data_IF_012237067533
#
_entry.id   IF_012237067533
#
_cell.length_a   1.000
_cell.length_b   1.000
_cell.length_c   1.000
_cell.angle_alpha   90.00
_cell.angle_beta   90.00
_cell.angle_gamma   90.00
#
_symmetry.space_group_name_H-M   'P 1'
#
loop_
_entity.id
_entity.type
_entity.pdbx_description
1 polymer ?
#
# COMPACT_ATOMS: atom_id res chain seq x y z
N UNK A 1 8.56 4.70 7.88
CA UNK A 1 8.72 6.08 7.55
C UNK A 1 8.38 5.90 6.24
N UNK A 2 8.08 6.89 5.55
CA UNK A 2 7.33 6.91 4.30
C UNK A 2 8.15 6.38 2.97
N UNK A 3 7.35 5.59 2.30
CA UNK A 3 7.79 5.31 1.26
C UNK A 3 7.29 5.83 0.04
N UNK A 4 7.94 7.06 0.15
CA UNK A 4 7.60 7.99 -1.06
C UNK A 4 8.55 7.97 -2.19
N UNK A 5 7.71 8.33 -3.17
CA UNK A 5 8.29 8.30 -4.72
C UNK A 5 9.31 9.54 -4.80
N UNK A 6 10.58 9.86 -4.70
CA UNK A 6 11.49 10.61 -4.86
C UNK A 6 12.26 10.83 -5.86
N UNK A 7 12.14 12.20 -6.41
CA UNK A 7 13.10 12.30 -7.16
C UNK A 7 14.76 13.90 -7.47
N UNK A 8 15.54 13.37 -7.37
CA UNK A 8 16.69 14.12 -7.12
C UNK A 8 16.96 14.50 -8.51
N UNK A 9 18.06 15.77 -8.25
CA UNK A 9 19.17 15.59 -9.05
C UNK A 9 20.70 14.85 -9.08
N UNK A 10 20.84 13.96 -10.52
CA UNK A 10 22.05 13.09 -10.70
C UNK A 10 23.42 13.95 -10.20
N UNK A 11 24.04 14.12 -9.09
CA UNK A 11 25.37 14.22 -8.97
C UNK A 11 26.73 14.65 -10.21
N UNK A 12 26.38 13.64 -10.52
CA UNK A 12 27.68 13.35 -11.81
C UNK A 12 27.10 14.58 -12.80
N UNK A 13 28.49 15.54 -13.18
CA UNK A 13 29.02 16.39 -13.89
C UNK A 13 28.64 15.71 -15.74
N UNK A 14 27.80 16.77 -16.58
CA UNK A 14 28.11 15.91 -17.61
C UNK A 14 27.03 15.04 -18.35
N UNK A 15 26.32 14.37 -17.61
CA UNK A 15 25.59 13.33 -17.69
C UNK A 15 24.13 13.31 -18.38
N UNK A 16 23.89 12.49 -19.34
CA UNK A 16 22.76 12.49 -19.71
C UNK A 16 21.55 12.28 -19.46
N UNK A 17 21.48 12.48 -17.77
CA UNK A 17 20.50 11.53 -17.21
C UNK A 17 20.56 12.28 -15.75
N UNK A 18 19.80 13.74 -16.24
CA UNK A 18 20.04 14.63 -15.23
C UNK A 18 19.55 14.40 -13.94
N UNK A 19 18.89 13.09 -13.64
CA UNK A 19 18.13 12.88 -12.51
C UNK A 19 17.60 11.38 -12.18
N UNK A 20 17.60 11.15 -10.40
CA UNK A 20 17.67 10.32 -10.02
C UNK A 20 16.22 9.91 -9.45
N UNK A 21 15.52 8.85 -9.46
CA UNK A 21 14.39 8.56 -9.32
C UNK A 21 14.20 6.99 -8.54
N UNK A 22 13.59 7.52 -6.86
CA UNK A 22 13.98 6.39 -6.30
C UNK A 22 12.07 6.27 -6.16
N UNK A 23 12.00 4.70 -6.69
CA UNK A 23 10.47 4.27 -6.30
C UNK A 23 10.26 3.24 -4.79
N UNK A 24 8.95 3.49 -4.54
CA UNK A 24 8.61 2.88 -2.98
C UNK A 24 8.49 1.45 -3.21
N UNK A 25 9.46 0.32 -3.56
CA UNK A 25 9.39 -1.00 -3.88
C UNK A 25 10.45 -1.41 -3.18
N UNK A 26 9.82 -1.66 -1.85
CA UNK A 26 10.46 -2.91 -0.79
C UNK A 26 11.25 -1.12 0.46
N UNK A 27 11.93 -2.23 1.52
CA UNK A 27 12.13 -0.96 1.95
C UNK A 27 13.60 -0.73 1.69
N UNK A 28 14.21 -1.16 1.15
CA UNK A 28 15.14 -0.04 0.46
C UNK A 28 14.80 0.74 -0.93
N UNK A 29 13.84 0.40 -1.48
CA UNK A 29 13.60 0.80 -2.91
C UNK A 29 14.33 0.74 -3.91
N UNK A 30 13.97 1.11 -5.17
CA UNK A 30 14.64 1.08 -6.50
C UNK A 30 15.24 2.26 -6.92
N UNK A 31 16.31 2.49 -7.06
CA UNK A 31 17.11 4.08 -7.65
C UNK A 31 17.23 3.88 -8.82
N UNK A 32 16.78 4.78 -10.17
CA UNK A 32 16.65 4.54 -11.63
C UNK A 32 17.28 5.76 -12.10
N UNK A 33 17.98 6.24 -12.93
CA UNK A 33 18.74 7.39 -13.33
C UNK A 33 17.72 7.34 -14.87
N UNK A 34 17.18 8.97 -14.66
CA UNK A 34 16.49 9.34 -15.87
C UNK A 34 16.74 10.85 -16.57
N UNK A 35 16.17 10.57 -17.82
CA UNK A 35 16.50 11.71 -18.77
C UNK A 35 15.36 12.95 -18.04
N UNK A 36 14.19 12.47 -17.67
CA UNK A 36 13.30 13.81 -17.20
C UNK A 36 12.77 13.18 -15.95
N UNK A 37 12.03 14.01 -15.23
CA UNK A 37 11.39 14.08 -13.68
C UNK A 37 10.17 13.02 -13.88
N UNK A 38 9.25 13.20 -15.11
CA UNK A 38 7.94 12.31 -14.73
C UNK A 38 8.30 11.85 -16.59
N UNK A 39 7.54 10.62 -17.23
CA UNK A 39 7.36 10.21 -18.41
C UNK A 39 6.12 10.94 -19.02
N UNK A 40 6.83 11.91 -18.95
CA UNK A 40 5.26 13.29 -19.65
C UNK A 40 6.48 13.59 -21.11
N UNK A 41 7.51 14.08 -21.23
CA UNK A 41 8.53 14.11 -22.58
C UNK A 41 8.90 13.08 -23.00
N UNK A 42 9.97 12.42 -22.42
CA UNK A 42 10.90 11.64 -23.17
C UNK A 42 10.53 10.33 -22.59
N UNK A 43 11.03 8.93 -23.41
CA UNK A 43 11.16 7.73 -22.44
C UNK A 43 12.16 7.60 -21.19
N UNK A 44 11.38 7.17 -20.02
CA UNK A 44 12.31 6.58 -19.42
C UNK A 44 13.33 5.17 -19.30
N UNK A 45 14.35 5.47 -19.32
CA UNK A 45 15.22 4.28 -19.60
C UNK A 45 15.09 3.33 -18.42
N UNK A 46 15.00 2.38 -18.17
CA UNK A 46 14.86 1.33 -17.07
C UNK A 46 16.25 0.71 -18.03
N UNK A 47 17.14 0.55 -16.84
CA UNK A 47 18.36 -0.88 -17.71
C UNK A 47 17.56 -2.17 -16.88
N UNK A 48 17.65 -3.02 -17.40
CA UNK A 48 17.08 -4.18 -16.81
C UNK A 48 15.76 -5.08 -17.16
N UNK A 49 15.62 -4.19 -18.09
CA UNK A 49 14.06 -4.99 -18.79
C UNK A 49 13.95 -6.55 -19.07
N UNK A 50 15.06 -7.29 -19.05
CA UNK A 50 15.09 -8.78 -19.75
C UNK A 50 15.12 -9.36 -18.24
N UNK A 51 15.88 -9.08 -17.01
CA UNK A 51 16.17 -9.06 -15.91
C UNK A 51 14.33 -9.23 -14.78
N UNK A 52 14.51 -8.07 -15.01
CA UNK A 52 13.07 -8.02 -14.11
C UNK A 52 11.96 -8.75 -14.79
N UNK A 53 12.03 -9.24 -16.43
CA UNK A 53 10.76 -10.57 -16.78
C UNK A 53 11.64 -12.31 -16.30
N UNK A 54 13.04 -11.70 -16.56
CA UNK A 54 13.44 -13.11 -16.03
C UNK A 54 13.20 -13.34 -14.64
N UNK A 55 12.96 -12.77 -13.67
CA UNK A 55 12.64 -12.48 -12.02
C UNK A 55 11.10 -12.87 -12.01
N UNK A 56 10.51 -11.72 -12.86
CA UNK A 56 8.93 -12.10 -12.45
C UNK A 56 8.12 -11.82 -13.72
N UNK A 57 7.98 -13.50 -14.01
CA UNK A 57 7.50 -13.65 -15.80
C UNK A 57 5.81 -13.66 -15.71
N UNK A 58 5.42 -13.51 -14.63
CA UNK A 58 3.97 -13.41 -14.62
C UNK A 58 3.17 -11.76 -14.55
N UNK A 59 4.40 -11.11 -14.56
CA UNK A 59 4.47 -9.47 -14.87
C UNK A 59 4.31 -9.52 -16.63
N UNK A 60 3.15 -8.44 -16.65
CA UNK A 60 3.30 -8.03 -18.04
C UNK A 60 4.14 -7.51 -19.10
N UNK A 61 5.13 -7.57 -19.73
CA UNK A 61 5.48 -6.23 -20.45
C UNK A 61 5.03 -5.78 -21.52
N UNK A 62 4.48 -4.46 -21.68
CA UNK A 62 3.78 -3.66 -22.77
C UNK A 62 4.58 -2.61 -23.22
N UNK A 63 5.04 -2.94 -24.34
CA UNK A 63 5.57 -1.94 -25.31
C UNK A 63 4.79 -0.40 -25.73
N UNK A 64 4.96 0.22 -25.13
CA UNK A 64 4.19 1.92 -25.34
C UNK A 64 4.83 2.55 -26.56
N UNK A 65 4.88 2.42 -28.36
CA UNK A 65 5.64 2.72 -29.04
C UNK A 65 5.41 4.19 -29.20
N UNK A 66 4.23 4.72 -28.73
CA UNK A 66 3.77 6.12 -28.97
C UNK A 66 3.83 6.89 -27.16
N UNK A 67 3.97 8.03 -27.07
CA UNK A 67 3.82 8.68 -25.67
C UNK A 67 2.32 8.54 -25.41
N UNK A 68 1.51 8.94 -26.18
CA UNK A 68 0.06 8.81 -26.39
C UNK A 68 -0.33 7.20 -25.95
N UNK A 69 0.02 6.28 -26.30
CA UNK A 69 -0.13 4.86 -25.47
C UNK A 69 0.56 4.77 -24.33
N UNK A 70 1.73 5.43 -23.73
CA UNK A 70 2.08 4.80 -22.91
C UNK A 70 1.23 5.60 -21.69
N UNK A 71 0.38 7.05 -22.06
CA UNK A 71 0.21 7.68 -20.96
C UNK A 71 -1.12 6.87 -20.99
N UNK A 72 -1.75 6.87 -21.86
CA UNK A 72 -3.12 5.84 -21.63
C UNK A 72 -2.79 4.78 -20.84
N UNK A 73 -1.67 3.35 -20.78
CA UNK A 73 -1.62 2.87 -20.19
C UNK A 73 -0.94 2.67 -18.95
N UNK A 74 -0.81 4.23 -18.47
CA UNK A 74 -0.32 4.28 -17.37
C UNK A 74 -1.23 4.93 -16.24
N UNK A 75 -2.36 5.73 -17.38
CA UNK A 75 -3.44 6.20 -16.40
C UNK A 75 -4.62 4.81 -16.24
N UNK A 76 -4.71 3.95 -17.08
CA UNK A 76 -5.45 2.78 -16.79
C UNK A 76 -4.35 1.83 -15.61
N UNK A 77 -3.23 1.31 -15.58
CA UNK A 77 -2.76 1.19 -14.63
C UNK A 77 -3.26 1.38 -13.34
N UNK A 78 -2.47 2.56 -13.40
CA UNK A 78 -2.81 3.67 -12.05
C UNK A 78 -3.96 3.46 -11.45
N UNK A 79 -5.40 3.31 -12.23
CA UNK A 79 -6.71 3.35 -11.77
C UNK A 79 -6.74 2.11 -11.62
N UNK A 80 -6.64 1.17 -11.86
CA UNK A 80 -6.55 -0.34 -11.28
C UNK A 80 -5.92 -0.39 -10.13
N UNK A 81 -4.65 0.36 -10.02
CA UNK A 81 -4.07 0.08 -8.28
C UNK A 81 -4.43 0.52 -7.57
N UNK A 82 -5.61 2.16 -8.16
CA UNK A 82 -6.48 2.85 -6.99
C UNK A 82 -7.52 2.13 -6.19
N UNK A 83 -8.12 1.18 -7.42
CA UNK A 83 -9.22 0.28 -7.59
C UNK A 83 -8.53 -0.91 -6.73
N UNK A 84 -7.82 -1.83 -6.41
CA UNK A 84 -7.09 -2.32 -5.76
C UNK A 84 -7.06 -2.21 -4.36
N UNK A 85 -6.79 -0.77 -4.44
CA UNK A 85 -5.88 -0.39 -3.04
C UNK A 85 -7.29 -0.08 -1.84
N UNK A 86 -8.31 0.40 -2.57
CA UNK A 86 -9.86 0.63 -2.08
C UNK A 86 -10.75 -0.91 -2.01
N UNK A 87 -10.31 -1.53 -3.05
CA UNK A 87 -10.93 -2.77 -2.20
C UNK A 87 -10.13 -3.43 -1.34
N UNK A 88 -8.79 -3.37 -0.75
CA UNK A 88 -7.74 -4.07 0.29
C UNK A 88 -8.45 -3.00 1.40
N UNK A 89 -8.15 -1.56 1.44
CA UNK A 89 -8.57 -1.10 2.59
C UNK A 89 -9.89 -1.56 3.06
N UNK A 90 -10.88 -1.25 2.05
CA UNK A 90 -12.40 -1.76 2.60
C UNK A 90 -12.63 -3.75 3.04
N UNK A 91 -11.50 -4.22 3.02
CA UNK A 91 -11.27 -5.87 3.35
C UNK A 91 -11.02 -5.51 4.53
N UNK A 92 -9.45 -4.40 4.70
CA UNK A 92 -9.41 -4.77 6.12
C UNK A 92 -10.24 -4.00 7.24
N UNK A 93 -10.67 -3.29 6.82
CA UNK A 93 -11.72 -2.39 7.59
C UNK A 93 -12.73 -3.28 8.23
N UNK A 94 -13.56 -4.36 6.90
CA UNK A 94 -14.71 -5.28 7.39
C UNK A 94 -13.90 -6.44 8.16
N UNK A 95 -12.60 -7.24 7.93
CA UNK A 95 -11.75 -8.12 8.85
C UNK A 95 -11.62 -7.28 10.08
N UNK A 96 -11.11 -5.90 10.57
CA UNK A 96 -11.56 -5.24 11.63
C UNK A 96 -12.81 -5.14 11.97
N UNK A 97 -13.91 -4.42 11.70
CA UNK A 97 -14.70 -4.70 12.25
C UNK A 97 -15.48 -5.87 12.82
N UNK A 98 -15.17 -7.07 11.68
CA UNK A 98 -15.30 -8.66 12.55
C UNK A 98 -14.92 -9.19 13.23
N UNK A 99 -13.57 -8.72 13.47
CA UNK A 99 -12.65 -8.98 14.81
C UNK A 99 -12.93 -8.44 16.09
N UNK A 100 -13.63 -6.75 15.51
CA UNK A 100 -14.11 -6.26 16.45
C UNK A 100 -15.06 -6.90 17.92
N UNK A 101 -14.97 -6.89 18.97
CA UNK A 101 -15.94 -8.27 19.71
C UNK A 101 -17.35 -7.05 19.69
N UNK A 102 -18.24 -7.85 19.86
CA UNK A 102 -19.41 -7.08 19.62
C UNK A 102 -19.67 -6.76 21.60
N UNK A 103 -20.78 -5.54 21.33
CA UNK A 103 -21.13 -5.19 23.10
C UNK A 103 -21.87 -6.58 23.73
N UNK A 104 -22.66 -7.79 23.01
CA UNK A 104 -22.93 -9.01 23.27
C UNK A 104 -21.82 -9.72 24.08
N UNK A 105 -20.94 -9.73 22.99
CA UNK A 105 -19.87 -10.71 23.41
C UNK A 105 -18.97 -10.13 24.51
N UNK A 106 -19.10 -8.88 24.70
CA UNK A 106 -18.06 -8.37 26.58
C UNK A 106 -18.69 -8.97 27.35
N UNK A 107 -20.38 -8.71 27.04
CA UNK A 107 -21.36 -8.75 28.58
C UNK A 107 -21.29 -10.34 28.79
N UNK A 108 -21.56 -10.86 27.81
CA UNK A 108 -21.21 -12.17 27.99
C UNK A 108 -20.16 -12.84 28.36
N UNK A 109 -19.33 -12.45 28.29
CA UNK A 109 -17.60 -12.84 29.15
C UNK A 109 -17.93 -12.00 30.26
N UNK A 110 -18.14 -11.00 30.81
CA UNK A 110 -18.26 -10.23 32.11
C UNK A 110 -19.20 -11.14 33.05
N UNK A 111 -20.03 -11.41 32.24
CA UNK A 111 -21.01 -12.33 33.39
C UNK A 111 -20.44 -14.01 33.52
N UNK A 112 -19.90 -13.94 32.77
CA UNK A 112 -19.09 -15.27 32.89
C UNK A 112 -18.57 -15.27 34.04
N UNK A 113 -17.78 -14.53 34.18
CA UNK A 113 -16.44 -14.05 35.38
C UNK A 113 -17.29 -13.44 36.26
N UNK A 114 -18.54 -13.53 36.70
CA UNK A 114 -19.22 -12.34 37.91
C UNK A 114 -19.22 -11.19 38.01
N UNK A 115 -18.80 -10.86 36.92
CA UNK A 115 -18.69 -8.86 36.71
C UNK A 115 -19.72 -8.14 36.81
N UNK A 116 -20.35 -7.97 37.40
CA UNK A 116 -21.70 -7.13 37.10
C UNK A 116 -21.73 -5.83 36.35
N UNK A 117 -22.80 -6.19 35.12
CA UNK A 117 -23.00 -5.17 34.04
C UNK A 117 -24.21 -5.12 33.24
N UNK A 118 -24.44 -3.74 33.02
CA UNK A 118 -26.12 -3.05 32.53
C UNK A 118 -26.07 -4.23 31.42
N UNK A 119 -27.43 -4.74 30.81
CA UNK A 119 -27.75 -6.08 30.33
C UNK A 119 -28.13 -4.93 29.00
N UNK A 120 -28.64 -3.42 29.13
CA UNK A 120 -28.64 -2.38 27.63
C UNK A 120 -27.93 -1.47 27.98
N UNK A 121 -27.33 -0.94 26.83
CA UNK A 121 -26.70 0.29 26.97
C UNK A 121 -25.14 0.57 26.24
N UNK A 122 -24.33 1.19 26.65
CA UNK A 122 -23.32 1.13 26.25
C UNK A 122 -22.27 0.58 26.98
N UNK A 123 -21.55 -0.35 26.52
CA UNK A 123 -20.15 -1.23 27.58
C UNK A 123 -19.17 0.05 28.06
N UNK A 124 -18.85 -0.13 28.90
CA UNK A 124 -17.98 0.40 29.56
C UNK A 124 -16.53 0.41 28.79
N UNK A 125 -15.67 1.59 29.04
CA UNK A 125 -14.54 1.15 27.66
C UNK A 125 -13.54 0.48 28.63
N UNK A 126 -13.62 0.37 30.19
CA UNK A 126 -12.69 -0.41 30.77
C UNK A 126 -13.48 -1.63 31.14
N UNK A 127 -14.23 -2.33 30.44
CA UNK A 127 -14.86 -3.56 30.23
C UNK A 127 -14.08 -4.46 29.00
N UNK A 128 -13.90 -2.90 28.37
CA UNK A 128 -13.94 -3.63 26.66
C UNK A 128 -12.30 -3.76 26.78
N UNK A 129 -11.56 -2.79 27.30
CA UNK A 129 -10.40 -3.00 28.07
C UNK A 129 -9.79 -4.21 28.49
N UNK A 130 -10.57 -4.53 29.23
CA UNK A 130 -10.22 -5.86 30.44
C UNK A 130 -10.53 -7.40 29.45
N UNK A 131 -11.55 -7.06 28.36
CA UNK A 131 -12.03 -8.06 27.62
C UNK A 131 -11.20 -8.79 26.52
N UNK A 132 -10.42 -7.45 25.54
CA UNK A 132 -9.35 -7.60 24.94
C UNK A 132 -7.86 -8.37 25.66
N UNK A 133 -7.70 -7.57 26.86
CA UNK A 133 -6.20 -7.72 27.79
C UNK A 133 -6.61 -9.93 27.79
N UNK A 134 -7.59 -10.09 28.31
CA UNK A 134 -8.19 -11.69 28.31
C UNK A 134 -7.66 -12.25 27.37
N UNK A 135 -8.05 -11.99 26.29
CA UNK A 135 -7.62 -12.46 24.36
C UNK A 135 -6.83 -12.40 23.99
N UNK A 136 -5.60 -11.53 24.35
CA UNK A 136 -4.94 -11.53 23.75
C UNK A 136 -3.62 -11.99 23.94
N UNK A 137 -3.45 -12.25 25.51
CA UNK A 137 -2.43 -13.33 25.85
C UNK A 137 -3.26 -14.99 25.81
#
# INVERSE_FOLDING_TARGET
MADDLLIARNPEEGTSLPYLVRLPLGRDGIVLQARETWPRTSKVYCHRVAEAQARFPSVPIVFCETRALAQEWLYRWFGACLHERSLTASQESAVTALSTPSAAQIRKWALARGISVSDRGRVPADLRAAYLAARGG
#
